data_IF_651973771064
#
_entry.id   IF_651973771064
#
_cell.length_a   1.000
_cell.length_b   1.000
_cell.length_c   1.000
_cell.angle_alpha   90.00
_cell.angle_beta   90.00
_cell.angle_gamma   90.00
#
_symmetry.space_group_name_H-M   'P 1'
#
loop_
_entity.id
_entity.type
_entity.pdbx_description
1 polymer ?
#
# COMPACT_ATOMS: atom_id res chain seq x y z
N UNK A 1 -26.03 -1.52 9.58
CA UNK A 1 -24.84 -1.09 8.69
C UNK A 1 -25.52 -0.12 7.54
N UNK A 2 -25.72 1.13 7.15
CA UNK A 2 -26.12 1.17 6.01
C UNK A 2 -25.05 0.59 5.24
N UNK A 3 -25.24 0.24 4.32
CA UNK A 3 -24.09 -0.36 3.00
C UNK A 3 -23.14 0.92 2.47
N UNK A 4 -22.22 1.16 2.88
CA UNK A 4 -21.53 2.20 2.79
C UNK A 4 -20.91 2.19 1.20
N UNK A 5 -21.50 0.70 0.13
CA UNK A 5 -21.30 0.60 -1.14
C UNK A 5 -21.61 1.85 -1.85
N UNK A 6 -19.80 2.11 -2.96
CA UNK A 6 -20.14 3.34 -3.43
C UNK A 6 -21.00 3.13 -5.01
N UNK A 7 -21.79 3.94 -5.21
CA UNK A 7 -22.73 4.14 -6.08
C UNK A 7 -22.31 5.13 -7.60
N UNK A 8 -21.03 5.15 -7.14
CA UNK A 8 -20.37 6.23 -8.30
C UNK A 8 -19.48 5.33 -9.69
N UNK A 9 -18.74 5.74 -10.67
CA UNK A 9 -18.13 4.72 -11.09
C UNK A 9 -16.92 3.91 -10.37
N UNK A 10 -16.56 2.88 -10.87
CA UNK A 10 -15.70 2.26 -9.87
C UNK A 10 -14.53 1.02 -10.76
N UNK A 11 -13.72 0.83 -10.83
CA UNK A 11 -12.45 0.11 -11.60
C UNK A 11 -11.93 -1.07 -10.51
N UNK A 12 -11.87 -1.94 -11.40
CA UNK A 12 -11.28 -3.28 -10.71
C UNK A 12 -9.71 -3.62 -11.45
N UNK A 13 -8.76 -3.97 -10.65
CA UNK A 13 -7.53 -3.99 -11.31
C UNK A 13 -7.06 -5.28 -10.65
N UNK A 14 -6.92 -6.18 -12.07
CA UNK A 14 -6.91 -7.59 -11.90
C UNK A 14 -5.60 -7.85 -12.44
N UNK A 15 -4.64 -9.06 -12.40
CA UNK A 15 -3.36 -8.92 -12.89
C UNK A 15 -3.79 -10.27 -13.85
N UNK A 16 -2.78 -9.90 -14.49
CA UNK A 16 -2.87 -11.28 -15.68
C UNK A 16 -3.85 -10.68 -17.02
N UNK A 17 -4.05 -9.30 -16.92
CA UNK A 17 -5.24 -9.20 -18.14
C UNK A 17 -6.42 -9.00 -18.27
N UNK A 18 -7.55 -9.50 -17.55
CA UNK A 18 -8.59 -9.27 -17.60
C UNK A 18 -8.82 -7.67 -17.22
N UNK A 19 -9.59 -7.33 -18.47
CA UNK A 19 -10.41 -5.83 -17.37
C UNK A 19 -11.55 -5.53 -16.85
N UNK A 20 -11.79 -5.31 -15.70
CA UNK A 20 -12.95 -5.46 -15.10
C UNK A 20 -13.71 -3.86 -14.79
N UNK A 21 -14.58 -3.49 -14.64
CA UNK A 21 -15.32 -2.06 -14.30
C UNK A 21 -16.72 -2.50 -13.57
N UNK A 22 -17.09 -2.07 -12.39
CA UNK A 22 -17.96 -1.45 -12.32
C UNK A 22 -18.68 -0.93 -12.65
N UNK A 23 -20.54 -0.43 -13.51
CA UNK A 23 -20.93 0.58 -13.63
C UNK A 23 -21.61 1.03 -12.93
N UNK A 24 -21.56 3.29 -13.24
CA UNK A 24 -21.74 3.89 -12.26
C UNK A 24 -23.56 3.47 -12.10
N UNK A 25 -24.05 3.71 -11.09
CA UNK A 25 -25.10 3.36 -10.42
C UNK A 25 -25.59 1.78 -10.55
N UNK A 26 -24.76 0.95 -10.97
CA UNK A 26 -25.15 -0.50 -10.85
C UNK A 26 -24.46 -0.88 -9.97
N UNK A 27 -25.03 -2.36 -9.69
CA UNK A 27 -23.98 -3.20 -8.70
C UNK A 27 -23.46 -4.11 -9.33
N UNK A 28 -23.79 -4.44 -10.90
CA UNK A 28 -23.21 -5.48 -11.67
C UNK A 28 -21.29 -4.81 -11.94
N UNK A 29 -20.71 -5.94 -12.04
CA UNK A 29 -19.27 -6.07 -12.53
C UNK A 29 -19.30 -6.58 -13.66
N UNK A 30 -19.04 -6.27 -14.81
CA UNK A 30 -18.34 -6.53 -15.96
C UNK A 30 -17.18 -6.77 -16.16
N UNK A 31 -16.94 -8.28 -16.22
CA UNK A 31 -15.11 -8.59 -16.47
C UNK A 31 -15.13 -9.34 -18.08
N UNK A 32 -14.23 -8.79 -18.74
CA UNK A 32 -13.92 -8.69 -20.03
C UNK A 32 -13.03 -9.76 -20.18
N UNK A 33 -13.16 -10.80 -21.34
CA UNK A 33 -11.72 -11.58 -21.31
C UNK A 33 -10.64 -10.94 -21.77
N UNK A 34 -9.34 -11.69 -21.45
CA UNK A 34 -8.16 -10.98 -21.94
C UNK A 34 -8.04 -10.95 -23.49
N UNK A 35 -8.85 -12.35 -23.93
CA UNK A 35 -8.75 -12.67 -25.00
C UNK A 35 -10.24 -11.92 -26.28
N UNK A 36 -9.92 -11.55 -27.23
CA UNK A 36 -11.48 -12.18 -27.79
C UNK A 36 -12.60 -12.88 -28.18
N UNK A 37 -11.92 -14.34 -27.52
CA UNK A 37 -12.52 -15.91 -27.76
C UNK A 37 -12.83 -15.67 -26.10
N UNK A 38 -13.00 -14.82 -25.52
CA UNK A 38 -13.33 -15.17 -23.96
C UNK A 38 -14.84 -15.09 -23.86
N UNK A 39 -15.54 -15.23 -22.62
CA UNK A 39 -16.51 -14.90 -22.58
C UNK A 39 -16.49 -13.71 -21.48
N UNK A 40 -17.63 -12.82 -22.07
CA UNK A 40 -17.94 -12.06 -21.06
C UNK A 40 -18.71 -12.40 -19.91
N UNK A 41 -18.54 -11.78 -18.59
CA UNK A 41 -19.41 -12.08 -17.34
C UNK A 41 -19.46 -10.85 -16.52
N UNK A 42 -20.98 -10.82 -16.49
CA UNK A 42 -21.60 -9.92 -15.55
C UNK A 42 -22.03 -10.70 -13.85
N UNK A 43 -21.48 -9.69 -12.82
CA UNK A 43 -21.90 -10.76 -11.38
C UNK A 43 -22.09 -9.15 -10.44
N UNK A 44 -23.46 -9.48 -10.02
CA UNK A 44 -23.94 -8.56 -9.04
C UNK A 44 -23.06 -8.37 -7.96
N UNK A 45 -22.74 -7.44 -7.68
CA UNK A 45 -22.09 -6.87 -6.27
C UNK A 45 -22.59 -5.93 -5.57
N UNK A 46 -22.41 -6.01 -4.28
CA UNK A 46 -23.11 -5.01 -3.36
C UNK A 46 -22.13 -4.78 -2.04
N UNK A 47 -21.01 -5.33 -2.17
CA UNK A 47 -20.15 -4.66 -1.15
C UNK A 47 -18.86 -5.22 -1.56
N UNK A 48 -17.68 -4.75 -1.07
CA UNK A 48 -15.96 -5.12 -0.83
C UNK A 48 -15.61 -6.53 -1.27
N UNK A 49 -16.47 -7.07 0.25
CA UNK A 49 -16.71 -8.20 0.68
C UNK A 49 -16.68 -9.33 -0.22
N UNK A 50 -18.19 -8.72 -0.99
CA UNK A 50 -18.54 -9.43 -1.89
C UNK A 50 -17.61 -9.42 -3.18
N UNK A 51 -16.97 -8.35 -3.45
CA UNK A 51 -16.71 -8.28 -4.85
C UNK A 51 -15.37 -8.91 -4.35
N UNK A 52 -14.48 -9.18 -3.57
CA UNK A 52 -13.44 -9.37 -3.98
C UNK A 52 -13.38 -11.05 -3.54
N UNK A 53 -14.36 -11.74 -2.40
CA UNK A 53 -14.59 -13.01 -2.64
C UNK A 53 -14.83 -13.51 -3.72
N UNK A 54 -15.98 -12.85 -4.78
CA UNK A 54 -16.36 -13.56 -5.82
C UNK A 54 -14.85 -13.55 -6.87
N UNK A 55 -14.01 -12.33 -7.04
CA UNK A 55 -13.32 -12.47 -7.78
C UNK A 55 -12.32 -13.80 -7.50
N UNK A 56 -12.38 -13.64 -6.20
CA UNK A 56 -10.80 -14.89 -5.77
C UNK A 56 -11.79 -16.27 -6.02
N UNK A 57 -13.09 -16.53 -6.07
CA UNK A 57 -13.57 -17.76 -6.09
C UNK A 57 -13.51 -17.83 -7.44
N UNK A 58 -13.52 -16.80 -8.63
CA UNK A 58 -13.32 -16.86 -10.05
C UNK A 58 -11.58 -16.90 -10.31
N UNK A 59 -10.83 -17.32 -9.44
CA UNK A 59 -9.71 -17.90 -9.74
C UNK A 59 -8.86 -16.70 -10.27
N UNK A 60 -9.18 -15.13 -10.28
CA UNK A 60 -8.84 -14.05 -10.40
C UNK A 60 -7.70 -13.24 -9.57
N UNK A 61 -6.43 -12.86 -9.77
CA UNK A 61 -5.54 -12.42 -8.83
C UNK A 61 -5.72 -10.91 -9.08
N UNK A 62 -6.37 -10.31 -7.53
CA UNK A 62 -6.93 -9.16 -7.26
C UNK A 62 -5.35 -8.05 -6.94
N UNK A 63 -5.51 -7.24 -7.24
CA UNK A 63 -4.63 -5.52 -6.72
C UNK A 63 -5.58 -4.92 -6.32
N UNK A 64 -6.98 -4.71 -6.60
CA UNK A 64 -7.58 -3.87 -6.02
C UNK A 64 -8.53 -3.36 -6.32
N UNK A 65 -9.49 -2.19 -5.90
CA UNK A 65 -10.58 -1.41 -6.79
C UNK A 65 -10.03 -0.05 -6.55
N UNK A 66 -10.83 0.89 -7.60
CA UNK A 66 -10.69 2.42 -7.38
C UNK A 66 -12.11 2.49 -7.73
N UNK A 67 -12.22 4.10 -6.75
CA UNK A 67 -13.99 4.30 -6.98
C UNK A 67 -13.61 5.63 -7.31
N UNK A 68 -14.78 6.42 -7.81
CA UNK A 68 -14.88 7.67 -7.52
C UNK A 68 -16.09 8.34 -6.83
N UNK A 69 -15.90 9.43 -5.63
CA UNK A 69 -16.70 9.87 -4.96
C UNK A 69 -17.73 10.83 -5.54
N UNK A 70 -18.89 10.41 -5.74
CA UNK A 70 -20.11 11.76 -6.28
C UNK A 70 -19.66 12.70 -5.69
N UNK A 71 -19.20 13.74 -6.17
CA UNK A 71 -19.54 15.05 -5.63
C UNK A 71 -19.50 15.92 -6.70
N UNK A 72 -21.15 16.27 -7.01
CA UNK A 72 -21.79 16.99 -8.07
C UNK A 72 -21.51 17.76 -8.13
N UNK A 73 -20.97 18.82 -6.67
CA UNK A 73 -20.25 20.23 -6.73
C UNK A 73 -18.94 20.68 -6.86
N UNK A 74 -18.11 19.10 -7.48
CA UNK A 74 -17.20 19.39 -7.85
C UNK A 74 -16.66 20.06 -9.37
N UNK A 75 -16.12 20.76 -10.13
CA UNK A 75 -16.12 21.08 -11.43
C UNK A 75 -14.54 20.86 -11.21
N UNK A 76 -14.70 19.58 -12.52
CA UNK A 76 -13.30 18.49 -12.56
C UNK A 76 -13.86 17.41 -12.20
N UNK A 77 -12.29 16.56 -12.69
CA UNK A 77 -12.29 14.95 -11.97
C UNK A 77 -12.70 14.90 -10.70
N UNK A 78 -13.55 13.87 -10.34
CA UNK A 78 -13.98 13.43 -9.01
C UNK A 78 -12.71 12.65 -8.06
N UNK A 79 -12.16 13.20 -6.74
CA UNK A 79 -11.32 12.26 -6.60
C UNK A 79 -11.28 10.94 -6.02
N UNK A 80 -10.22 10.14 -7.00
CA UNK A 80 -10.21 8.66 -6.86
C UNK A 80 -9.88 7.89 -5.87
N UNK A 81 -10.16 6.70 -5.11
CA UNK A 81 -9.81 6.53 -4.15
C UNK A 81 -9.28 4.89 -4.70
N UNK A 82 -8.21 4.77 -4.18
CA UNK A 82 -7.83 3.03 -4.45
C UNK A 82 -8.35 2.43 -2.92
N UNK A 83 -8.60 1.42 -2.89
CA UNK A 83 -8.56 -0.14 -1.85
C UNK A 83 -7.95 -1.03 -2.37
N UNK A 84 -6.79 -1.13 -1.65
CA UNK A 84 -5.90 -2.57 -2.21
C UNK A 84 -6.68 -3.72 -1.83
N UNK A 85 -6.19 -5.13 -2.62
CA UNK A 85 -6.84 -6.26 -1.70
C UNK A 85 -6.36 -6.25 -0.77
N UNK A 86 -6.89 -7.45 0.13
CA UNK A 86 -6.76 -7.94 1.50
C UNK A 86 -7.39 -8.83 1.35
N UNK A 87 -6.87 -10.09 2.52
CA UNK A 87 -7.62 -11.68 2.60
C UNK A 87 -8.28 -11.43 3.74
N UNK A 88 -8.32 -10.14 4.52
CA UNK A 88 -8.95 -9.63 5.70
C UNK A 88 -10.23 -8.61 5.17
N UNK A 89 -11.23 -9.30 4.84
CA UNK A 89 -12.73 -8.50 4.59
C UNK A 89 -12.83 -7.69 4.61
N UNK A 90 -12.69 -7.31 5.77
CA UNK A 90 -13.19 -5.62 7.03
C UNK A 90 -12.24 -5.08 7.49
N UNK A 91 -11.02 -4.95 6.58
CA UNK A 91 -9.92 -3.88 6.59
C UNK A 91 -9.42 -3.94 5.44
N UNK A 92 -9.98 -2.38 5.39
CA UNK A 92 -8.94 -1.30 4.07
C UNK A 92 -7.84 -0.88 4.92
N UNK A 93 -6.67 -1.16 4.46
CA UNK A 93 -5.33 -1.92 4.83
C UNK A 93 -4.90 -0.31 5.63
N UNK A 94 -5.44 0.87 5.01
CA UNK A 94 -4.77 2.09 5.33
C UNK A 94 -5.63 2.96 6.04
N UNK A 95 -6.79 3.08 5.67
CA UNK A 95 -8.37 3.63 5.64
C UNK A 95 -7.91 4.37 6.99
N UNK A 96 -8.50 3.17 7.52
CA UNK A 96 -8.77 3.16 9.00
C UNK A 96 -7.74 3.66 10.02
N UNK A 97 -6.68 3.07 9.40
CA UNK A 97 -5.08 3.34 10.46
C UNK A 97 -5.57 5.19 9.83
N UNK A 98 -5.28 5.50 8.91
CA UNK A 98 -5.33 7.10 8.59
C UNK A 98 -6.39 8.06 9.17
N UNK A 99 -7.82 7.35 9.15
CA UNK A 99 -8.95 7.61 10.11
C UNK A 99 -8.37 7.88 11.48
N UNK A 100 -8.14 6.76 12.06
CA UNK A 100 -7.63 7.19 13.59
C UNK A 100 -6.36 8.02 14.06
N UNK A 101 -5.62 8.29 13.13
CA UNK A 101 -4.40 9.11 12.82
C UNK A 101 -4.51 10.54 12.80
N UNK A 102 -5.65 10.97 12.31
CA UNK A 102 -6.58 11.87 11.59
C UNK A 102 -7.26 12.21 13.41
N UNK A 103 -8.04 11.54 14.04
CA UNK A 103 -8.82 11.69 15.24
C UNK A 103 -7.48 12.20 16.25
N UNK A 104 -6.36 11.50 16.31
CA UNK A 104 -5.44 11.45 17.29
C UNK A 104 -4.96 13.29 16.93
N UNK A 105 -4.95 13.35 15.80
CA UNK A 105 -4.40 14.26 15.20
C UNK A 105 -5.07 15.89 15.68
N UNK A 106 -6.48 15.50 15.70
CA UNK A 106 -7.76 16.41 15.73
C UNK A 106 -7.94 16.66 17.68
N UNK A 107 -7.76 15.46 17.96
CA UNK A 107 -7.35 15.47 19.73
C UNK A 107 -6.42 16.47 20.19
N UNK A 108 -5.49 16.29 19.53
CA UNK A 108 -4.03 16.77 19.81
C UNK A 108 -3.75 17.95 19.60
N UNK A 109 -4.92 19.20 18.67
CA UNK A 109 -5.10 20.28 18.34
C UNK A 109 -6.02 20.92 19.57
N UNK A 110 -6.90 19.91 20.20
CA UNK A 110 -8.00 20.62 21.02
C UNK A 110 -7.23 20.48 22.37
N UNK A 111 -6.38 19.76 22.79
CA UNK A 111 -5.67 19.31 23.97
C UNK A 111 -4.45 20.62 23.95
N UNK A 112 -3.99 21.29 22.74
CA UNK A 112 -2.93 22.25 22.69
C UNK A 112 -1.84 21.41 22.67
N UNK A 113 -1.69 19.95 22.25
CA UNK A 113 -0.27 19.27 21.98
C UNK A 113 0.04 19.38 20.93
N UNK A 114 0.56 20.44 20.66
CA UNK A 114 1.57 20.52 18.92
C UNK A 114 2.24 19.61 18.32
N UNK A 115 3.11 19.20 19.41
CA UNK A 115 3.76 18.18 18.51
C UNK A 115 3.56 16.85 18.20
N UNK A 116 2.61 16.24 19.05
CA UNK A 116 1.23 15.19 18.80
C UNK A 116 0.57 15.96 17.54
N UNK A 117 0.44 16.58 17.67
CA UNK A 117 -0.45 17.36 16.26
C UNK A 117 0.01 16.80 14.91
N UNK A 118 1.78 17.60 15.26
CA UNK A 118 2.71 17.47 13.84
C UNK A 118 3.11 16.11 13.75
N UNK A 119 3.23 15.51 14.54
CA UNK A 119 3.28 13.62 14.23
C UNK A 119 2.52 13.16 13.59
N UNK A 120 1.41 12.97 14.55
CA UNK A 120 0.08 12.27 13.50
C UNK A 120 -0.28 12.72 12.11
N UNK A 121 -0.17 14.22 11.89
CA UNK A 121 -0.15 14.72 10.39
C UNK A 121 0.60 13.82 9.97
N UNK A 122 1.82 13.80 10.32
CA UNK A 122 2.51 13.38 9.12
C UNK A 122 2.74 11.95 9.11
N UNK A 123 2.09 11.27 9.90
CA UNK A 123 1.90 9.92 9.74
C UNK A 123 0.45 9.53 9.05
N UNK A 124 -0.54 10.56 9.07
CA UNK A 124 -1.62 10.19 8.27
C UNK A 124 -1.57 10.67 6.77
N UNK A 125 -0.71 11.55 6.85
CA UNK A 125 -0.28 11.91 5.12
C UNK A 125 0.58 10.65 4.86
N UNK A 126 1.68 9.94 5.50
CA UNK A 126 2.35 8.92 4.62
C UNK A 126 1.89 7.94 4.64
N UNK A 127 0.77 7.16 5.67
CA UNK A 127 0.10 6.55 4.88
C UNK A 127 -0.75 6.37 3.71
N UNK A 128 -1.56 7.63 3.41
CA UNK A 128 -2.01 8.22 2.37
C UNK A 128 -0.63 8.02 1.62
N UNK A 129 -0.02 8.40 1.26
CA UNK A 129 1.26 8.33 0.59
C UNK A 129 1.49 7.00 0.01
N UNK A 130 1.98 6.24 1.26
CA UNK A 130 2.40 4.76 0.98
C UNK A 130 1.32 3.93 0.06
N UNK A 131 -0.11 4.15 0.00
CA UNK A 131 -1.32 3.53 -0.33
C UNK A 131 -0.96 4.11 -1.97
N UNK A 132 -0.74 4.91 -2.10
CA UNK A 132 -0.98 5.65 -3.63
C UNK A 132 0.24 5.19 -4.22
N UNK A 133 1.72 5.27 -3.34
CA UNK A 133 2.64 4.05 -4.27
C UNK A 133 2.37 2.70 -4.12
N UNK A 134 1.67 2.06 -3.36
CA UNK A 134 0.83 0.40 -3.79
C UNK A 134 0.19 0.43 -5.07
N UNK A 135 -0.58 1.88 -4.87
CA UNK A 135 -1.72 1.88 -6.69
C UNK A 135 -0.42 1.88 -7.72
N UNK A 136 -0.07 2.25 -7.96
CA UNK A 136 1.20 3.26 -9.14
C UNK A 136 1.81 1.51 -9.16
N UNK A 137 2.53 1.37 -8.08
CA UNK A 137 3.27 -0.14 -8.33
C UNK A 137 2.77 -1.06 -8.69
N UNK A 138 1.25 -1.34 -8.48
CA UNK A 138 0.54 -2.00 -8.99
C UNK A 138 0.07 -2.39 -9.85
N UNK A 139 -0.14 -1.15 -10.84
CA UNK A 139 -0.50 -0.76 -12.02
C UNK A 139 0.53 -0.44 -13.01
N UNK A 140 1.40 -0.72 -12.39
CA UNK A 140 2.64 -0.44 -12.89
C UNK A 140 2.98 -2.12 -13.61
N UNK A 141 3.34 -2.68 -12.67
CA UNK A 141 2.97 -4.35 -12.63
C UNK A 141 2.08 -4.84 -13.84
N UNK A 142 0.92 -4.73 -13.46
CA UNK A 142 -0.01 -4.78 -14.33
C UNK A 142 -0.12 -4.79 -15.67
N UNK A 143 0.41 -2.85 -16.33
CA UNK A 143 0.69 -3.12 -17.27
C UNK A 143 1.84 -3.85 -17.77
N UNK A 144 2.96 -4.52 -16.97
CA UNK A 144 3.59 -4.64 -17.67
C UNK A 144 3.46 -6.42 -18.13
N UNK A 145 2.36 -6.92 -17.23
CA UNK A 145 2.37 -8.67 -17.36
C UNK A 145 1.17 -8.37 -18.68
N UNK A 146 0.50 -6.90 -18.99
CA UNK A 146 -0.60 -7.34 -19.92
C UNK A 146 0.59 -6.72 -21.33
N UNK A 147 1.51 -5.98 -21.31
CA UNK A 147 2.69 -6.15 -22.32
C UNK A 147 3.22 -7.59 -23.27
N UNK A 148 3.41 -8.09 -21.54
CA UNK A 148 3.65 -9.22 -22.15
C UNK A 148 3.14 -10.39 -22.72
N UNK A 149 1.62 -10.07 -22.30
CA UNK A 149 0.67 -10.88 -22.82
C UNK A 149 0.02 -10.60 -24.63
N UNK A 150 0.13 -9.33 -24.60
CA UNK A 150 0.07 -9.18 -26.24
C UNK A 150 1.23 -8.96 -26.87
N UNK A 151 2.29 -9.39 -26.45
CA UNK A 151 3.27 -9.56 -27.63
C UNK A 151 2.91 -11.26 -27.56
N UNK A 152 2.75 -12.19 -26.90
CA UNK A 152 2.46 -13.75 -27.22
C UNK A 152 3.29 -14.39 -27.60
N UNK A 153 4.60 -14.01 -27.67
CA UNK A 153 5.77 -14.87 -27.92
C UNK A 153 6.55 -14.92 -26.66
N UNK A 154 6.47 -15.74 -25.57
CA UNK A 154 7.16 -15.28 -24.64
C UNK A 154 7.36 -16.96 -24.16
N UNK A 155 8.80 -17.76 -23.54
CA UNK A 155 8.80 -19.05 -23.56
C UNK A 155 9.49 -18.75 -21.74
N UNK A 156 8.34 -19.94 -21.16
CA UNK A 156 8.65 -20.05 -19.98
C UNK A 156 10.08 -20.17 -19.36
N UNK A 157 10.22 -19.14 -18.42
CA UNK A 157 11.66 -18.94 -17.82
C UNK A 157 12.53 -18.26 -18.67
N UNK A 158 12.11 -17.31 -19.46
CA UNK A 158 12.61 -16.81 -20.63
C UNK A 158 12.59 -15.10 -19.89
N UNK A 159 14.27 -14.71 -20.08
CA UNK A 159 14.18 -12.99 -19.36
C UNK A 159 13.99 -11.99 -20.27
N UNK A 160 13.07 -11.14 -19.50
CA UNK A 160 12.58 -9.89 -20.35
C UNK A 160 12.78 -8.56 -19.66
N UNK A 161 12.76 -7.77 -20.21
CA UNK A 161 12.92 -6.24 -19.58
C UNK A 161 12.09 -5.39 -20.55
N UNK A 162 11.20 -4.43 -20.18
CA UNK A 162 10.82 -3.09 -21.10
C UNK A 162 10.61 -2.22 -20.32
N UNK A 163 9.90 -0.96 -21.04
CA UNK A 163 9.98 -0.06 -20.06
C UNK A 163 8.78 -0.35 -19.03
N UNK A 164 7.79 -1.01 -19.13
CA UNK A 164 7.16 -1.19 -17.53
C UNK A 164 8.47 -1.74 -16.97
N UNK A 165 9.35 -2.94 -16.72
CA UNK A 165 10.05 -2.96 -15.81
C UNK A 165 10.68 -2.07 -15.39
N UNK A 166 11.33 -0.96 -15.66
CA UNK A 166 11.86 0.17 -15.22
C UNK A 166 10.89 1.07 -14.21
N UNK A 167 9.60 1.15 -14.77
CA UNK A 167 8.39 1.46 -14.01
C UNK A 167 8.09 1.07 -12.85
N UNK A 168 8.08 -0.40 -13.16
CA UNK A 168 8.05 -1.12 -11.86
C UNK A 168 8.87 -0.90 -10.95
N UNK A 169 10.36 -1.30 -10.88
CA UNK A 169 11.54 -0.72 -10.29
C UNK A 169 11.39 0.39 -9.23
N UNK A 170 10.93 1.88 -10.42
CA UNK A 170 11.35 2.81 -9.65
C UNK A 170 9.98 3.04 -8.82
N UNK A 171 8.85 2.64 -9.07
CA UNK A 171 7.65 2.52 -8.22
C UNK A 171 7.91 1.97 -7.21
N UNK A 172 8.51 0.99 -7.28
CA UNK A 172 8.84 -0.28 -5.75
C UNK A 172 10.09 0.71 -5.27
N UNK A 173 10.91 1.77 -5.34
CA UNK A 173 11.89 2.40 -4.60
C UNK A 173 11.56 3.69 -3.98
N UNK A 174 10.17 4.27 -4.57
CA UNK A 174 9.76 4.86 -4.39
C UNK A 174 8.79 4.50 -3.08
N UNK A 175 7.86 3.35 -3.21
CA UNK A 175 7.31 2.70 -2.13
C UNK A 175 8.44 2.42 -0.74
N UNK A 176 9.43 2.14 -0.78
CA UNK A 176 10.73 1.88 -0.17
C UNK A 176 11.12 3.07 -0.12
N UNK A 177 11.27 4.27 -0.33
CA UNK A 177 11.42 5.42 0.43
C UNK A 177 10.19 5.89 1.16
N UNK A 178 9.08 6.03 0.94
CA UNK A 178 8.13 6.24 1.61
C UNK A 178 7.97 5.49 2.54
N UNK A 179 7.73 4.38 2.80
CA UNK A 179 7.97 3.50 4.16
C UNK A 179 8.71 3.50 5.08
N UNK A 180 9.79 3.96 4.42
CA UNK A 180 11.08 4.59 5.44
C UNK A 180 10.77 5.74 6.19
N UNK A 181 10.56 6.66 5.62
CA UNK A 181 9.89 7.67 6.37
C UNK A 181 8.97 7.23 6.97
N UNK A 182 7.88 6.90 6.83
CA UNK A 182 6.47 6.36 7.43
C UNK A 182 6.87 5.73 9.06
N UNK A 183 7.94 4.58 8.87
CA UNK A 183 8.90 3.73 10.07
C UNK A 183 9.21 5.19 10.90
N UNK A 184 9.94 5.92 9.95
CA UNK A 184 10.81 7.07 10.88
C UNK A 184 9.91 7.62 11.95
N UNK A 185 8.78 8.23 10.91
CA UNK A 185 7.83 9.11 12.04
C UNK A 185 6.69 8.22 13.10
N UNK A 186 6.29 6.97 12.49
CA UNK A 186 6.22 6.25 13.69
C UNK A 186 7.35 5.68 15.18
N UNK A 187 8.24 5.37 14.57
CA UNK A 187 9.11 5.89 15.76
C UNK A 187 9.19 6.67 17.10
N UNK A 188 9.39 8.19 15.85
CA UNK A 188 9.43 9.57 16.82
C UNK A 188 8.10 9.90 17.48
N UNK A 189 6.98 9.33 16.86
CA UNK A 189 5.72 9.03 17.75
C UNK A 189 5.46 7.86 19.01
N UNK A 190 6.21 6.84 18.85
CA UNK A 190 6.51 6.02 19.87
C UNK A 190 7.54 6.56 21.16
N UNK A 191 8.24 7.21 20.87
CA UNK A 191 9.27 7.07 21.74
C UNK A 191 8.55 8.71 22.06
N UNK A 192 7.90 9.70 21.69
CA UNK A 192 7.25 10.59 22.27
C UNK A 192 5.92 10.34 23.47
N UNK A 193 5.60 9.16 22.62
CA UNK A 193 4.27 8.69 23.36
C UNK A 193 5.03 8.21 24.96
N UNK A 194 6.10 7.20 24.86
CA UNK A 194 6.62 6.43 25.76
C UNK A 194 7.27 7.16 26.95
N UNK A 195 7.53 9.03 26.35
CA UNK A 195 8.68 9.60 27.22
C UNK A 195 8.09 10.59 27.43
N UNK A 196 6.58 10.56 27.81
CA UNK A 196 5.92 11.97 28.58
C UNK A 196 5.33 13.46 27.75
N UNK A 197 6.00 12.56 26.43
CA UNK A 197 5.68 13.98 25.34
C UNK A 197 6.91 14.80 25.08
N UNK A 198 7.77 14.24 25.14
CA UNK A 198 9.50 14.60 24.86
C UNK A 198 10.23 13.92 23.92
N UNK A 199 10.41 14.13 22.74
CA UNK A 199 11.21 13.83 21.81
C UNK A 199 12.82 13.86 21.67
N UNK A 200 13.50 13.55 23.05
CA UNK A 200 14.45 14.48 22.93
C UNK A 200 15.29 13.03 24.15
N UNK A 201 16.34 12.51 23.90
CA UNK A 201 17.22 12.07 25.19
C UNK A 201 18.58 12.85 25.10
N UNK A 202 19.13 12.92 26.06
CA UNK A 202 20.17 13.40 26.57
C UNK A 202 20.68 14.86 25.59
N UNK A 203 19.13 15.60 25.15
CA UNK A 203 19.49 16.76 24.41
C UNK A 203 19.91 16.01 22.83
N UNK A 204 19.39 15.04 22.64
CA UNK A 204 19.32 14.77 21.14
C UNK A 204 18.17 14.71 20.81
N UNK A 205 17.45 14.98 19.58
CA UNK A 205 15.97 14.11 19.36
C UNK A 205 16.36 12.53 18.68
N UNK A 206 15.08 11.85 19.19
CA UNK A 206 15.05 10.62 18.33
C UNK A 206 13.48 10.83 17.60
N UNK A 207 13.98 10.97 16.02
CA UNK A 207 13.55 10.92 14.45
C UNK A 207 13.54 10.06 13.92
N UNK A 208 14.15 8.99 14.46
CA UNK A 208 14.94 7.74 13.01
C UNK A 208 14.22 6.24 13.86
N UNK A 209 14.33 5.30 13.16
CA UNK A 209 14.66 3.70 13.71
C UNK A 209 15.27 3.26 14.56
N UNK A 210 16.53 4.09 13.66
CA UNK A 210 17.97 3.70 14.50
C UNK A 210 17.73 4.30 15.89
N UNK A 211 17.52 5.76 16.04
CA UNK A 211 17.87 6.29 16.84
C UNK A 211 16.93 5.38 18.62
N UNK A 212 15.40 5.13 17.78
CA UNK A 212 14.82 4.62 18.94
C UNK A 212 15.10 3.09 19.44
N UNK A 213 16.06 2.85 18.11
CA UNK A 213 16.42 1.10 18.91
C UNK A 213 17.26 1.19 19.67
N UNK A 214 18.21 1.97 19.41
CA UNK A 214 19.54 2.49 20.65
C UNK A 214 18.99 3.04 21.82
N UNK A 215 17.76 3.69 21.66
CA UNK A 215 17.19 3.96 23.21
C UNK A 215 16.88 2.81 24.00
N UNK A 216 15.80 1.58 22.97
CA UNK A 216 15.19 0.42 23.65
C UNK A 216 16.26 -0.56 24.18
N UNK A 217 17.10 -0.47 23.44
CA UNK A 217 18.30 -1.54 23.57
C UNK A 217 18.83 -1.25 25.52
N UNK A 218 18.83 0.08 25.48
CA UNK A 218 19.84 0.13 27.15
C UNK A 218 18.37 0.24 28.19
N UNK A 219 17.38 0.03 27.87
CA UNK A 219 16.15 0.32 28.77
C UNK A 219 16.18 -1.21 29.44
N UNK A 220 15.38 -1.27 30.63
CA UNK A 220 16.17 -2.67 31.51
C UNK A 220 14.51 -3.27 31.14
N UNK A 221 13.17 -2.59 31.27
CA UNK A 221 12.36 -2.92 31.54
C UNK A 221 11.47 -2.29 30.01
N UNK A 222 10.46 -2.98 28.87
CA UNK A 222 9.65 -2.39 28.17
C UNK A 222 8.35 -2.91 28.38
N UNK A 223 7.56 -2.02 27.16
CA UNK A 223 6.06 -2.21 27.00
C UNK A 223 5.82 -3.04 26.46
N UNK A 224 4.74 -3.96 26.48
CA UNK A 224 4.18 -4.58 24.80
C UNK A 224 4.93 -4.10 24.04
N UNK A 225 4.48 -2.92 23.61
CA UNK A 225 4.79 -2.18 22.27
C UNK A 225 6.17 -1.93 21.87
N UNK A 226 6.57 -1.62 23.07
CA UNK A 226 8.40 -1.31 22.97
C UNK A 226 8.86 -2.88 22.54
N UNK A 227 8.52 -3.92 23.41
CA UNK A 227 8.97 -5.13 23.13
C UNK A 227 8.52 -5.90 21.33
N UNK A 228 7.31 -5.84 21.43
CA UNK A 228 6.91 -5.84 19.59
C UNK A 228 8.07 -5.22 18.45
N UNK A 229 8.04 -3.70 18.68
CA UNK A 229 9.02 -3.22 17.88
C UNK A 229 10.57 -3.51 18.10
N UNK A 230 11.40 -3.97 19.56
CA UNK A 230 12.55 -4.26 19.09
C UNK A 230 12.18 -6.03 18.72
N UNK A 231 11.53 -6.64 18.77
CA UNK A 231 11.39 -7.95 18.19
C UNK A 231 11.55 -7.28 16.44
N UNK A 232 10.08 -6.89 16.23
CA UNK A 232 10.27 -6.66 14.63
C UNK A 232 11.61 -5.63 13.26
N UNK A 233 12.90 -4.82 14.44
CA UNK A 233 13.70 -4.21 13.87
C UNK A 233 14.41 -5.11 14.45
N UNK A 234 14.44 -6.29 14.86
CA UNK A 234 15.94 -7.57 14.98
C UNK A 234 15.93 -7.89 13.63
N UNK A 235 16.83 -8.92 13.43
CA UNK A 235 17.12 -9.59 12.40
C UNK A 235 16.21 -11.02 12.17
N UNK A 236 15.30 -10.68 10.78
CA UNK A 236 14.39 -11.43 10.31
C UNK A 236 12.82 -10.57 11.01
N UNK A 237 12.78 -9.46 11.53
CA UNK A 237 11.67 -8.65 11.67
C UNK A 237 11.71 -7.69 10.35
N UNK A 238 10.26 -7.69 10.61
CA UNK A 238 9.79 -6.27 8.73
C UNK A 238 10.25 -5.74 8.86
N UNK A 239 9.95 -4.86 9.90
CA UNK A 239 11.01 -3.41 9.83
C UNK A 239 12.26 -3.50 9.77
N UNK A 240 13.32 -4.42 10.33
CA UNK A 240 14.20 -4.62 10.01
C UNK A 240 14.71 -4.69 8.44
N UNK A 241 14.24 -6.01 7.53
CA UNK A 241 14.17 -5.80 6.49
C UNK A 241 13.63 -5.03 5.80
N UNK A 242 12.72 -3.99 5.50
CA UNK A 242 12.35 -2.66 5.23
C UNK A 242 13.58 -1.75 5.16
N UNK A 243 13.54 -1.80 6.27
CA UNK A 243 15.48 -0.80 6.88
C UNK A 243 16.88 -0.99 5.59
N UNK A 244 16.65 -2.32 5.73
CA UNK A 244 17.85 -3.03 4.95
C UNK A 244 18.03 -2.58 3.43
N UNK A 245 16.26 -3.28 3.08
CA UNK A 245 16.14 -2.83 1.44
C UNK A 245 15.75 -1.29 1.33
N UNK A 246 15.61 0.19 1.99
CA UNK A 246 15.86 0.96 1.75
C UNK A 246 17.00 1.66 1.88
N UNK A 247 17.87 0.96 2.61
CA UNK A 247 19.16 1.67 2.71
C UNK A 247 20.31 1.14 2.04
N UNK A 248 19.91 -0.19 1.09
CA UNK A 248 20.15 -0.45 -0.20
C UNK A 248 19.90 0.07 -1.87
N UNK A 249 18.57 0.42 -1.54
CA UNK A 249 18.45 1.11 -2.49
C UNK A 249 18.62 3.10 -2.47
N UNK A 250 19.12 3.72 -1.20
CA UNK A 250 19.56 5.11 -1.09
C UNK A 250 21.42 4.61 -1.30
N UNK A 251 21.64 3.89 -0.75
CA UNK A 251 23.19 4.19 -0.42
C UNK A 251 24.18 2.68 -1.82
N UNK A 252 23.50 2.00 -2.25
CA UNK A 252 24.48 1.42 -2.61
C UNK A 252 23.92 1.11 -4.68
N UNK A 253 22.95 0.58 -4.45
CA UNK A 253 22.44 0.05 -5.72
C UNK A 253 20.85 -0.25 -6.27
N UNK A 254 20.52 0.66 -7.16
CA UNK A 254 19.01 0.42 -8.13
C UNK A 254 18.71 -1.59 -7.68
N UNK A 255 17.73 -1.46 -7.40
CA UNK A 255 16.88 -3.20 -7.20
C UNK A 255 17.32 -3.73 -8.41
N UNK A 256 17.11 -3.36 -9.85
CA UNK A 256 17.20 -3.47 -11.02
C UNK A 256 18.49 -4.00 -11.02
N UNK A 257 19.70 -3.27 -10.95
CA UNK A 257 20.79 -3.80 -11.15
C UNK A 257 21.31 -4.76 -9.90
N UNK A 258 21.26 -4.83 -8.84
CA UNK A 258 20.83 -5.72 -7.71
C UNK A 258 20.68 -7.01 -8.39
N UNK A 259 19.38 -7.20 -8.87
CA UNK A 259 18.94 -8.67 -8.93
C UNK A 259 18.69 -9.28 -10.13
N UNK A 260 19.40 -8.18 -11.61
CA UNK A 260 20.00 -8.36 -12.91
C UNK A 260 19.15 -9.57 -14.01
N UNK A 261 18.04 -10.13 -13.18
CA UNK A 261 16.42 -11.05 -13.79
C UNK A 261 15.53 -11.19 -13.01
N UNK A 262 14.23 -10.53 -13.92
CA UNK A 262 13.08 -11.08 -14.43
C UNK A 262 12.98 -12.41 -15.25
N UNK A 263 12.21 -13.13 -15.01
CA UNK A 263 11.75 -14.37 -15.35
C UNK A 263 10.01 -14.08 -15.51
N UNK A 264 9.94 -14.78 -16.87
CA UNK A 264 8.71 -14.91 -17.18
C UNK A 264 8.23 -16.53 -16.62
N UNK A 265 7.17 -16.57 -16.42
CA UNK A 265 6.40 -18.37 -15.28
C UNK A 265 5.14 -18.42 -16.18
N UNK A 266 5.08 -18.96 -16.54
CA UNK A 266 3.85 -19.57 -16.88
C UNK A 266 3.34 -20.41 -15.66
N UNK A 267 1.96 -19.99 -15.67
CA UNK A 267 1.32 -20.91 -14.53
C UNK A 267 0.02 -21.23 -15.39
N UNK A 268 -0.43 -22.60 -15.60
CA UNK A 268 -1.19 -23.49 -15.84
C UNK A 268 -2.48 -23.24 -14.77
N UNK A 269 -3.59 -22.66 -14.81
CA UNK A 269 -5.16 -22.22 -14.08
C UNK A 269 -5.14 -23.34 -14.46
#
# INVERSE_FOLDING_TARGET
>A
MENNWPICGRKVFLLGGPYAEIEPQSNIISIWPKTTDGQFVEIEIDSYGKLFYTLKKGNFSIIGAEFTTDYSEYIGESPKQFRGYTEQQNIWLNWDSIQKWNGISLSSFHHKDGLSYDLSNRISFQLNTINNRLKSLSLSYQNQLNAIVLKGDFKNGQRFQDGYTDLVYQEFHSFLFDAGILRDNLCEYIYYFSNSGSCKQDGKEITTAGGLLKVLKKMQNHTDLESYILKEMSNGGWLYELGHYRDLVMHSAPINIASHRLFAIKQSI
#
